data_IF_007380228230
#
_entry.id   IF_007380228230
#
_cell.length_a   1.000
_cell.length_b   1.000
_cell.length_c   1.000
_cell.angle_alpha   90.00
_cell.angle_beta   90.00
_cell.angle_gamma   90.00
#
_symmetry.space_group_name_H-M   'P 1'
#
loop_
_entity.id
_entity.type
_entity.pdbx_description
1 polymer ?
#
# COMPACT_ATOMS: atom_id res chain seq x y z
N UNK A 1 -24.18 3.93 13.09
CA UNK A 1 -22.90 4.13 12.73
C UNK A 1 -22.59 5.68 13.17
N UNK A 2 -21.35 6.26 13.54
CA UNK A 2 -21.15 7.43 13.87
C UNK A 2 -21.27 8.43 12.84
N UNK A 3 -21.90 9.42 13.37
CA UNK A 3 -21.94 10.74 12.15
C UNK A 3 -20.40 11.53 12.55
N UNK A 4 -19.92 12.42 11.34
CA UNK A 4 -19.31 13.53 11.89
C UNK A 4 -17.92 12.97 11.56
N UNK A 5 -17.96 11.66 11.43
CA UNK A 5 -16.38 11.00 11.85
C UNK A 5 -15.62 11.04 10.40
N UNK A 6 -14.70 11.82 10.36
CA UNK A 6 -13.76 11.64 8.89
C UNK A 6 -12.51 11.13 9.46
N UNK A 7 -11.88 10.54 10.53
CA UNK A 7 -11.28 9.81 10.49
C UNK A 7 -11.62 7.96 10.84
N UNK A 8 -10.67 7.39 11.03
CA UNK A 8 -10.77 5.85 10.69
C UNK A 8 -11.36 5.97 12.30
N UNK A 9 -12.10 4.56 12.65
CA UNK A 9 -12.71 4.48 13.61
C UNK A 9 -12.31 2.52 14.33
N UNK A 10 -12.42 2.38 15.56
CA UNK A 10 -12.44 1.19 15.87
C UNK A 10 -13.52 1.07 17.03
N UNK A 11 -14.31 0.03 16.64
CA UNK A 11 -15.53 -0.27 17.89
C UNK A 11 -14.40 -1.91 18.56
N UNK A 12 -14.29 -2.21 19.70
CA UNK A 12 -13.78 -2.86 20.69
C UNK A 12 -14.97 -3.54 21.91
N UNK A 13 -15.50 -5.17 21.23
CA UNK A 13 -16.01 -5.51 22.30
C UNK A 13 -15.49 -6.52 22.96
N UNK A 14 -15.73 -6.76 24.20
CA UNK A 14 -15.53 -7.75 24.82
C UNK A 14 -16.24 -7.97 25.96
N UNK A 15 -16.70 -9.29 26.29
CA UNK A 15 -17.55 -10.28 26.38
C UNK A 15 -16.92 -11.36 27.36
N UNK A 16 -17.35 -12.19 28.41
CA UNK A 16 -17.08 -13.11 28.80
C UNK A 16 -17.43 -14.57 28.75
N UNK A 17 -16.40 -15.20 28.04
CA UNK A 17 -16.59 -16.55 27.67
C UNK A 17 -15.60 -18.01 27.73
N UNK A 18 -16.14 -19.09 27.80
CA UNK A 18 -15.27 -20.04 28.07
C UNK A 18 -13.86 -19.84 27.37
N UNK A 19 -13.98 -19.72 26.05
CA UNK A 19 -12.93 -19.66 25.24
C UNK A 19 -12.00 -17.91 25.03
N UNK A 20 -11.27 -17.89 25.30
CA UNK A 20 -9.86 -16.74 24.65
C UNK A 20 -9.77 -16.32 23.52
N UNK A 21 -10.77 -15.44 22.49
CA UNK A 21 -10.34 -15.31 21.79
C UNK A 21 -10.62 -14.09 20.82
N UNK A 22 -10.07 -13.91 19.64
CA UNK A 22 -9.93 -12.17 19.29
C UNK A 22 -10.09 -12.41 18.17
N UNK A 23 -11.34 -11.88 17.76
CA UNK A 23 -11.76 -11.61 16.47
C UNK A 23 -11.67 -9.98 15.88
N UNK A 24 -11.42 -10.14 14.57
CA UNK A 24 -11.39 -8.81 13.67
C UNK A 24 -12.06 -8.99 12.57
N UNK A 25 -12.24 -7.33 12.65
CA UNK A 25 -13.00 -7.45 10.65
C UNK A 25 -12.09 -7.11 9.58
N UNK A 26 -12.26 -6.90 8.39
CA UNK A 26 -11.47 -6.49 7.58
C UNK A 26 -11.26 -4.77 8.04
N UNK A 27 -10.85 -3.74 7.23
CA UNK A 27 -11.29 -2.25 6.75
C UNK A 27 -12.63 -2.09 6.19
N UNK A 28 -13.27 -1.56 6.70
CA UNK A 28 -14.76 -1.49 6.28
C UNK A 28 -14.26 0.03 5.91
N UNK A 29 -14.46 0.17 4.63
CA UNK A 29 -14.95 1.25 4.39
C UNK A 29 -16.47 1.85 3.48
N UNK A 30 -16.63 2.99 3.60
CA UNK A 30 -18.17 2.77 3.11
C UNK A 30 -18.43 4.32 2.98
N UNK A 31 -19.57 5.02 2.14
CA UNK A 31 -20.21 5.76 1.89
C UNK A 31 -21.23 6.53 2.83
N UNK A 32 -21.77 7.49 2.56
CA UNK A 32 -22.38 7.98 3.77
C UNK A 32 -24.28 7.48 3.57
N UNK A 33 -24.78 7.07 2.47
CA UNK A 33 -25.59 5.69 2.13
C UNK A 33 -25.44 4.81 3.00
N UNK A 34 -24.28 4.00 2.99
CA UNK A 34 -24.19 2.83 3.31
C UNK A 34 -23.94 2.79 4.87
N UNK A 35 -24.24 3.74 5.67
CA UNK A 35 -24.37 3.78 6.90
C UNK A 35 -25.16 3.63 8.03
N UNK A 36 -26.59 3.13 7.32
CA UNK A 36 -27.81 2.30 7.75
C UNK A 36 -27.46 1.00 7.96
N UNK A 37 -26.70 0.71 7.01
CA UNK A 37 -26.07 -0.96 7.10
C UNK A 37 -24.93 -1.58 6.65
N UNK A 38 -24.25 -0.57 7.25
CA UNK A 38 -23.01 -1.28 7.24
C UNK A 38 -22.09 -2.02 8.32
N UNK A 39 -22.67 -1.96 9.44
CA UNK A 39 -22.28 -2.98 10.57
C UNK A 39 -23.09 -4.16 10.78
N UNK A 40 -24.56 -4.73 9.65
CA UNK A 40 -25.00 -5.51 9.10
C UNK A 40 -24.04 -6.50 8.12
N UNK A 41 -23.20 -5.98 7.63
CA UNK A 41 -21.97 -6.50 6.52
C UNK A 41 -21.00 -6.82 6.84
N UNK A 42 -20.30 -6.71 8.26
CA UNK A 42 -19.42 -6.82 8.52
C UNK A 42 -19.17 -8.30 9.20
N UNK A 43 -18.18 -8.92 8.66
CA UNK A 43 -17.74 -10.37 8.87
C UNK A 43 -16.57 -9.76 10.46
N UNK A 44 -16.77 -11.05 10.98
CA UNK A 44 -15.31 -11.67 11.92
C UNK A 44 -14.78 -12.65 11.59
N UNK A 45 -13.72 -13.03 11.83
CA UNK A 45 -12.62 -14.27 11.79
C UNK A 45 -12.08 -13.97 13.01
N UNK A 46 -11.88 -15.15 13.79
CA UNK A 46 -11.03 -15.43 14.69
C UNK A 46 -9.49 -15.65 14.10
N UNK A 47 -8.67 -14.56 14.98
CA UNK A 47 -7.13 -15.45 14.47
C UNK A 47 -6.33 -14.41 15.82
N UNK A 48 -5.02 -14.32 15.81
CA UNK A 48 -3.89 -13.75 16.71
C UNK A 48 -3.04 -13.23 15.66
N UNK A 49 -2.51 -13.54 14.42
CA UNK A 49 -1.84 -12.60 13.58
C UNK A 49 -1.56 -11.08 14.34
N UNK A 50 -0.24 -10.90 14.50
CA UNK A 50 0.08 -9.51 14.48
C UNK A 50 1.56 -9.10 14.01
N UNK A 51 1.87 -7.80 13.91
CA UNK A 51 3.31 -7.50 13.42
C UNK A 51 3.57 -7.05 14.61
N UNK A 52 5.04 -7.25 14.89
CA UNK A 52 5.65 -6.15 16.29
C UNK A 52 5.01 -6.77 17.73
N UNK A 53 4.25 -8.01 17.47
CA UNK A 53 3.48 -7.86 19.25
C UNK A 53 2.29 -7.30 19.46
N UNK A 54 1.82 -6.19 18.62
CA UNK A 54 1.16 -4.96 18.84
C UNK A 54 0.30 -4.63 17.70
N UNK A 55 0.96 -4.70 16.48
CA UNK A 55 -0.27 -4.33 15.22
C UNK A 55 -1.10 -5.43 14.62
N UNK A 56 -1.70 -5.66 15.25
CA UNK A 56 -2.98 -6.33 15.38
C UNK A 56 -4.02 -6.28 13.54
N UNK A 57 -3.65 -7.29 12.74
CA UNK A 57 -4.15 -7.56 11.75
C UNK A 57 -5.66 -7.32 11.92
N UNK A 58 -6.42 -6.36 10.59
CA UNK A 58 -7.71 -6.53 10.88
C UNK A 58 -8.43 -7.36 9.37
N UNK A 59 -8.44 -8.00 9.92
CA UNK A 59 -8.43 -9.55 8.75
C UNK A 59 -9.86 -10.14 8.83
N UNK A 60 -10.78 -10.11 7.92
CA UNK A 60 -12.43 -10.53 8.31
C UNK A 60 -12.65 -11.40 7.55
N UNK A 61 -11.95 -12.47 6.61
CA UNK A 61 -12.29 -13.48 5.67
C UNK A 61 -11.07 -14.65 5.48
N UNK A 62 -11.51 -15.36 5.84
CA UNK A 62 -10.19 -16.82 5.41
C UNK A 62 -9.22 -16.57 3.96
N UNK A 63 -9.69 -15.82 3.36
CA UNK A 63 -8.51 -15.47 1.87
C UNK A 63 -7.10 -14.94 2.48
N UNK A 64 -8.00 -13.42 2.89
CA UNK A 64 -6.91 -12.43 3.56
C UNK A 64 -6.13 -13.09 4.62
N UNK A 65 -6.52 -14.28 5.32
CA UNK A 65 -5.61 -15.53 6.54
C UNK A 65 -4.74 -15.83 5.57
N UNK A 66 -4.85 -16.78 4.41
CA UNK A 66 -4.16 -17.36 3.74
C UNK A 66 -3.24 -16.89 2.98
N UNK A 67 -3.49 -15.88 2.59
CA UNK A 67 -2.65 -14.58 1.66
C UNK A 67 -1.33 -14.11 2.73
N UNK A 68 -1.78 -13.73 4.12
CA UNK A 68 -0.81 -13.60 5.08
C UNK A 68 -0.24 -14.62 5.68
N UNK A 69 -0.70 -15.87 5.77
CA UNK A 69 -0.03 -16.75 5.98
C UNK A 69 1.25 -17.20 5.28
N UNK A 70 1.29 -17.33 3.73
CA UNK A 70 2.26 -17.09 2.84
C UNK A 70 3.09 -16.33 2.94
N UNK A 71 2.76 -15.18 3.13
CA UNK A 71 3.64 -13.76 3.88
C UNK A 71 4.32 -13.92 4.18
N UNK A 72 4.11 -14.36 5.66
CA UNK A 72 4.31 -14.37 7.03
C UNK A 72 5.55 -15.83 7.18
N UNK A 73 5.32 -16.67 6.35
CA UNK A 73 6.15 -17.89 5.85
C UNK A 73 7.64 -17.48 5.35
N UNK A 74 7.56 -16.55 4.43
CA UNK A 74 9.02 -15.76 3.79
C UNK A 74 10.09 -15.56 5.19
N UNK A 75 11.38 -15.60 4.91
CA UNK A 75 12.46 -15.63 5.89
C UNK A 75 12.78 -14.12 5.59
N UNK A 76 12.91 -13.49 4.62
CA UNK A 76 13.69 -12.11 4.25
C UNK A 76 12.94 -10.98 4.50
N UNK A 77 13.00 -10.34 4.82
CA UNK A 77 12.50 -8.73 5.08
C UNK A 77 12.99 -8.08 3.64
N UNK A 78 12.08 -7.12 3.11
CA UNK A 78 12.78 -6.14 2.05
C UNK A 78 13.95 -5.03 2.33
N UNK A 79 14.16 -4.98 3.72
CA UNK A 79 15.33 -4.08 4.27
C UNK A 79 16.58 -4.81 3.68
N UNK A 80 16.57 -6.24 3.54
CA UNK A 80 17.64 -6.92 3.22
C UNK A 80 17.93 -6.72 1.77
N UNK A 81 17.36 -5.90 1.14
CA UNK A 81 17.57 -5.32 -0.36
C UNK A 81 18.33 -3.76 -0.07
N UNK A 82 18.01 -3.67 0.94
CA UNK A 82 18.70 -1.81 1.05
C UNK A 82 20.21 -1.64 1.25
N UNK A 83 20.55 -0.36 0.87
CA UNK A 83 22.46 -0.36 1.74
C UNK A 83 22.01 1.20 2.12
N UNK A 84 23.24 1.52 3.11
CA UNK A 84 23.00 2.76 3.87
C UNK A 84 24.09 3.72 2.73
N UNK A 85 24.32 2.92 1.53
CA UNK A 85 25.20 3.91 0.80
C UNK A 85 24.68 4.58 -0.25
N UNK A 86 24.93 5.75 -0.11
CA UNK A 86 24.30 6.82 -1.52
C UNK A 86 24.69 6.01 -2.99
N UNK A 87 23.23 5.44 -3.28
CA UNK A 87 23.09 4.76 -4.95
C UNK A 87 22.87 5.67 -5.77
N UNK A 88 22.66 5.53 -6.93
CA UNK A 88 21.34 5.64 -8.39
C UNK A 88 19.92 5.06 -8.31
N UNK A 89 20.36 3.69 -7.19
CA UNK A 89 19.27 2.93 -7.27
C UNK A 89 18.06 3.60 -6.13
N UNK A 90 17.64 4.43 -6.25
CA UNK A 90 16.52 4.88 -5.27
C UNK A 90 15.05 4.54 -5.58
N UNK A 91 13.96 4.48 -4.39
CA UNK A 91 12.94 4.94 -4.48
C UNK A 91 12.47 5.69 -3.77
N UNK A 92 11.91 6.54 -3.99
CA UNK A 92 10.95 7.64 -3.21
C UNK A 92 9.47 6.86 -3.11
N UNK A 93 8.96 7.00 -1.82
CA UNK A 93 7.96 6.78 -1.45
C UNK A 93 6.78 8.53 -1.20
N UNK A 94 5.30 8.37 -1.25
CA UNK A 94 5.04 9.20 -0.85
C UNK A 94 4.16 8.69 0.57
N UNK A 95 4.47 8.90 2.19
CA UNK A 95 3.83 8.49 3.05
C UNK A 95 1.99 8.51 3.29
N UNK A 96 1.61 9.78 2.98
CA UNK A 96 0.90 10.14 2.89
C UNK A 96 -0.12 9.24 1.76
N UNK A 97 -0.64 8.28 1.78
CA UNK A 97 -1.49 7.42 1.01
C UNK A 97 -3.05 6.93 1.95
N UNK A 98 -3.87 7.15 0.81
CA UNK A 98 -5.06 6.74 1.09
C UNK A 98 -5.85 5.23 0.86
N UNK A 99 -5.70 5.39 -0.43
CA UNK A 99 -5.93 4.44 -1.76
C UNK A 99 -4.84 3.73 -2.91
N UNK A 100 -3.78 4.58 -2.76
CA UNK A 100 -2.92 4.18 -3.77
C UNK A 100 -1.48 5.05 -3.37
N UNK A 101 -0.60 3.75 -3.20
CA UNK A 101 0.64 4.43 -2.94
C UNK A 101 1.38 4.70 -3.74
N UNK A 102 1.93 6.47 -3.80
CA UNK A 102 3.00 6.73 -4.62
C UNK A 102 4.07 6.39 -4.72
N UNK A 103 4.73 5.45 -5.33
CA UNK A 103 6.03 5.17 -5.40
C UNK A 103 6.99 5.60 -6.40
N UNK A 104 8.19 6.03 -6.99
CA UNK A 104 8.65 6.58 -7.74
C UNK A 104 10.31 5.74 -7.69
N UNK A 105 10.88 5.39 -9.14
CA UNK A 105 12.31 5.12 -8.98
C UNK A 105 12.61 6.54 -9.32
N UNK A 106 13.68 6.88 -8.38
CA UNK A 106 13.88 8.34 -8.34
C UNK A 106 13.56 9.02 -7.65
N UNK A 107 13.50 10.28 -8.03
CA UNK A 107 12.98 11.71 -7.19
C UNK A 107 11.74 11.98 -7.97
N UNK A 108 10.69 12.29 -7.32
CA UNK A 108 9.20 13.13 -8.37
C UNK A 108 9.89 14.97 -8.02
N UNK A 109 8.87 15.06 -9.33
CA UNK A 109 9.26 16.58 -9.47
C UNK A 109 8.23 17.41 -8.88
N UNK A 110 9.26 18.18 -7.89
CA UNK A 110 8.82 19.22 -6.74
C UNK A 110 9.84 20.12 -6.83
N UNK A 111 9.17 21.51 -6.75
CA UNK A 111 9.76 22.70 -6.63
C UNK A 111 9.30 23.74 -5.71
N UNK A 112 10.28 24.29 -5.20
CA UNK A 112 9.49 25.90 -3.95
C UNK A 112 10.01 26.40 -4.03
N UNK A 113 9.87 27.51 -4.98
CA UNK A 113 9.99 29.18 -5.52
C UNK A 113 11.22 28.54 -6.32
N UNK A 114 10.75 28.16 -7.90
CA UNK A 114 11.64 28.01 -8.52
C UNK A 114 12.48 26.69 -8.35
N UNK A 115 13.02 26.60 -7.29
CA UNK A 115 14.31 25.35 -6.72
C UNK A 115 13.58 24.10 -6.64
N UNK A 116 14.05 23.61 -7.42
CA UNK A 116 14.16 22.08 -6.95
C UNK A 116 14.36 21.57 -5.89
N UNK A 117 13.93 20.74 -4.93
CA UNK A 117 14.06 19.90 -3.77
C UNK A 117 13.21 19.16 -3.40
N UNK A 118 13.77 18.14 -2.80
CA UNK A 118 13.46 17.09 -2.62
C UNK A 118 11.60 17.04 -1.46
N UNK A 119 10.82 16.37 -2.39
CA UNK A 119 9.61 16.90 -1.91
C UNK A 119 9.20 16.46 -0.33
N UNK A 120 8.56 16.99 0.47
CA UNK A 120 8.25 16.69 2.17
C UNK A 120 7.27 15.74 2.05
N UNK A 121 7.47 15.07 3.77
CA UNK A 121 6.84 14.20 3.65
C UNK A 121 6.54 12.76 2.39
N UNK A 122 7.73 12.66 2.02
CA UNK A 122 7.95 11.51 1.35
C UNK A 122 9.51 10.59 2.21
N UNK A 123 9.31 9.24 2.13
CA UNK A 123 11.02 8.58 2.05
C UNK A 123 11.76 8.14 1.12
N UNK A 124 12.48 7.97 1.06
CA UNK A 124 13.69 7.51 0.23
C UNK A 124 14.71 6.14 0.51
N UNK A 125 14.40 5.78 -0.48
CA UNK A 125 15.16 4.48 0.32
C UNK A 125 16.09 4.24 -1.04
N UNK A 126 17.92 3.64 -0.20
CA UNK A 126 18.82 3.08 -1.12
C UNK A 126 18.65 1.66 -1.61
N UNK A 127 18.73 1.18 -2.45
CA UNK A 127 19.35 -0.27 -2.67
C UNK A 127 20.43 -0.74 -3.46
N UNK A 128 20.65 -2.10 -3.14
CA UNK A 128 22.13 -2.43 -3.56
C UNK A 128 21.90 -2.80 -4.79
N UNK A 129 21.17 -2.58 -5.52
CA UNK A 129 20.77 -2.63 -7.51
C UNK A 129 19.45 -2.34 -7.96
N UNK A 130 19.83 -1.97 -8.94
CA UNK A 130 18.38 -1.75 -9.64
C UNK A 130 17.41 -2.36 -10.27
N UNK A 131 18.02 -3.54 -10.33
CA UNK A 131 16.57 -4.96 -10.12
C UNK A 131 15.67 -4.87 -8.30
N UNK A 132 16.29 -4.56 -7.58
CA UNK A 132 15.85 -4.74 -6.22
C UNK A 132 15.25 -3.42 -6.22
N UNK A 133 15.43 -1.93 -6.46
CA UNK A 133 14.82 -0.77 -6.64
C UNK A 133 13.65 -1.25 -7.30
N UNK A 134 13.64 -1.68 -8.83
CA UNK A 134 12.70 -1.98 -9.69
C UNK A 134 11.33 -3.04 -9.01
N UNK A 135 11.82 -3.90 -8.51
CA UNK A 135 10.60 -5.10 -7.82
C UNK A 135 10.11 -3.97 -6.16
N UNK A 136 10.83 -2.95 -5.79
CA UNK A 136 9.93 -2.30 -4.88
C UNK A 136 9.16 -1.31 -5.10
N UNK A 137 9.53 -1.05 -6.26
CA UNK A 137 8.92 0.11 -6.10
C UNK A 137 7.31 -0.36 -6.79
N UNK A 138 7.41 -1.46 -8.03
CA UNK A 138 6.47 -2.50 -7.99
C UNK A 138 5.59 -2.27 -7.20
N UNK A 139 6.10 -3.12 -5.48
CA UNK A 139 5.60 -3.57 -5.05
C UNK A 139 4.93 -2.78 -4.25
N UNK A 140 5.67 -1.36 -4.06
CA UNK A 140 4.76 -0.16 -3.44
C UNK A 140 3.81 0.55 -3.96
N UNK A 141 3.71 0.12 -5.25
CA UNK A 141 2.26 0.78 -6.00
C UNK A 141 1.28 -0.01 -6.47
N UNK A 142 1.37 -1.38 -5.48
CA UNK A 142 0.77 -2.40 -6.30
C UNK A 142 -0.49 -2.45 -4.94
N UNK A 143 -1.91 -3.37 -5.96
CA UNK A 143 -2.71 -3.72 -4.89
C UNK A 143 -2.58 -4.50 -3.54
N UNK A 144 -1.46 -5.45 -3.94
CA UNK A 144 -0.89 -6.46 -3.13
C UNK A 144 -0.48 -5.43 -1.69
N UNK A 145 0.32 -3.99 -2.23
CA UNK A 145 0.97 -3.77 -0.72
C UNK A 145 -0.45 -2.40 -0.34
N UNK A 146 -1.14 -2.20 -1.27
CA UNK A 146 -2.18 -1.69 -0.49
C UNK A 146 -2.67 -2.30 0.49
N UNK A 147 -3.24 -3.58 -0.08
CA UNK A 147 -4.04 -4.46 0.92
C UNK A 147 -3.47 -4.64 2.09
N UNK A 148 -1.67 -4.99 2.06
CA UNK A 148 -0.93 -5.52 3.47
C UNK A 148 -0.73 -4.32 4.28
N UNK A 149 -0.68 -2.83 3.59
CA UNK A 149 -0.47 -1.70 4.63
C UNK A 149 -1.79 -1.16 5.05
N UNK A 150 -3.19 -1.47 4.64
CA UNK A 150 -4.95 -1.40 4.72
C UNK A 150 -4.77 -2.14 6.55
N UNK A 151 -4.30 -3.77 6.64
CA UNK A 151 -4.52 -4.35 7.31
C UNK A 151 -3.77 -3.90 8.62
N UNK A 152 -2.42 -3.21 8.74
CA UNK A 152 -1.94 -3.30 10.01
C UNK A 152 -1.31 -1.63 9.71
N UNK A 153 -1.65 -0.84 9.19
CA UNK A 153 -1.72 0.66 9.47
C UNK A 153 -2.98 1.68 9.69
N UNK A 154 -2.67 2.63 10.00
CA UNK A 154 -4.29 3.74 10.43
C UNK A 154 -5.17 3.84 8.76
N UNK A 155 -4.50 3.71 7.85
CA UNK A 155 -4.90 3.90 6.41
C UNK A 155 -4.91 5.15 6.24
N UNK A 156 -4.23 5.84 6.56
CA UNK A 156 -3.43 7.18 6.09
C UNK A 156 -2.22 7.14 5.85
N UNK A 157 -1.09 7.22 6.91
CA UNK A 157 0.26 6.97 6.48
C UNK A 157 1.05 5.38 6.47
N UNK A 158 1.66 5.73 5.41
CA UNK A 158 2.80 4.66 5.62
C UNK A 158 3.86 4.51 6.24
N UNK A 159 4.02 3.39 7.05
CA UNK A 159 5.05 3.86 8.28
C UNK A 159 6.90 3.00 7.77
N UNK A 160 7.59 3.37 7.44
CA UNK A 160 8.77 3.20 6.87
C UNK A 160 9.13 1.30 7.36
N UNK A 161 9.01 1.09 8.81
CA UNK A 161 9.37 -0.14 9.49
C UNK A 161 8.25 -1.07 8.63
N UNK A 162 7.13 -0.96 8.46
CA UNK A 162 5.96 -2.03 7.80
C UNK A 162 6.33 -2.06 6.13
N UNK A 163 7.00 -1.20 5.61
CA UNK A 163 7.73 -1.18 4.36
C UNK A 163 8.84 -2.06 4.60
N UNK A 164 9.88 -1.75 5.69
CA UNK A 164 11.48 -2.49 5.42
C UNK A 164 10.68 -3.76 5.82
N UNK A 165 9.84 -4.30 6.51
CA UNK A 165 9.82 -5.48 7.49
C UNK A 165 8.51 -6.46 6.55
N UNK A 166 7.88 -5.84 5.17
CA UNK A 166 7.51 -6.89 4.39
C UNK A 166 8.48 -7.88 3.71
N UNK A 167 7.90 -9.01 3.80
CA UNK A 167 8.40 -10.33 3.76
C UNK A 167 8.84 -10.30 1.89
N UNK A 168 10.42 -10.39 1.18
CA UNK A 168 10.44 -10.59 -0.12
C UNK A 168 10.39 -12.14 -0.13
N UNK A 169 9.78 -13.07 -1.74
CA UNK A 169 9.79 -14.16 -1.93
C UNK A 169 11.78 -14.11 -2.18
N UNK A 170 12.02 -15.37 -1.96
CA UNK A 170 13.19 -16.23 -2.45
C UNK A 170 13.62 -15.71 -3.91
N UNK A 171 12.58 -16.14 -4.65
CA UNK A 171 12.73 -16.39 -6.29
C UNK A 171 12.52 -15.12 -7.11
N UNK A 172 12.58 -13.93 -6.13
CA UNK A 172 11.59 -12.54 -7.05
C UNK A 172 13.01 -12.29 -8.12
N UNK A 173 14.58 -12.52 -8.15
CA UNK A 173 15.21 -12.42 -9.37
C UNK A 173 14.88 -13.40 -10.80
N UNK A 174 13.47 -14.44 -10.49
CA UNK A 174 13.53 -15.13 -11.50
C UNK A 174 13.15 -14.12 -12.37
N UNK A 175 12.16 -13.17 -12.54
CA UNK A 175 11.55 -11.88 -13.17
C UNK A 175 12.44 -11.12 -13.25
N UNK A 176 12.05 -9.98 -14.60
CA UNK A 176 13.13 -8.80 -14.64
C UNK A 176 11.94 -7.52 -14.58
N UNK A 177 12.63 -7.38 -13.10
CA UNK A 177 11.28 -6.19 -12.85
C UNK A 177 11.64 -4.47 -13.34
N UNK A 178 12.83 -4.19 -13.81
CA UNK A 178 13.18 -3.27 -14.04
C UNK A 178 12.04 -2.93 -15.51
N UNK A 179 12.15 -3.75 -16.24
CA UNK A 179 10.94 -2.95 -17.56
C UNK A 179 10.02 -3.21 -17.53
N UNK A 180 9.46 -3.89 -16.34
CA UNK A 180 7.53 -3.93 -15.63
C UNK A 180 7.71 -2.64 -14.50
N UNK A 181 8.95 -2.48 -14.26
CA UNK A 181 8.73 -0.63 -13.00
C UNK A 181 8.64 0.92 -14.23
N UNK A 182 9.56 0.13 -15.35
CA UNK A 182 9.69 1.22 -16.30
C UNK A 182 8.19 1.60 -17.18
N UNK A 183 7.64 0.79 -17.55
CA UNK A 183 6.93 0.33 -17.75
C UNK A 183 5.43 1.31 -16.41
N UNK A 184 5.32 0.90 -15.42
CA UNK A 184 4.48 1.47 -14.36
C UNK A 184 4.86 2.82 -14.11
N UNK A 185 6.14 3.45 -14.04
CA UNK A 185 6.83 4.87 -14.05
C UNK A 185 6.09 5.49 -15.26
N UNK A 186 6.48 4.94 -16.64
CA UNK A 186 5.98 5.54 -17.56
C UNK A 186 4.38 5.84 -17.51
N UNK A 187 3.36 5.26 -17.11
CA UNK A 187 2.33 5.33 -17.26
C UNK A 187 1.68 6.70 -16.35
N UNK A 188 2.20 6.02 -15.01
CA UNK A 188 2.49 6.99 -13.94
C UNK A 188 2.49 8.30 -14.25
N UNK A 189 3.80 8.79 -15.10
CA UNK A 189 4.01 10.43 -15.25
C UNK A 189 3.31 10.11 -16.67
N UNK A 190 2.93 9.44 -17.58
CA UNK A 190 1.82 10.00 -18.40
C UNK A 190 0.18 10.62 -17.95
N UNK A 191 0.00 10.07 -16.75
CA UNK A 191 -1.35 10.05 -15.58
C UNK A 191 -1.04 11.14 -14.71
N UNK A 192 -0.06 11.98 -14.68
CA UNK A 192 0.85 12.98 -14.29
C UNK A 192 -0.17 14.36 -14.21
N UNK A 193 -0.44 15.11 -13.67
CA UNK A 193 -0.53 16.83 -14.09
C UNK A 193 0.56 17.56 -13.08
N UNK A 194 1.16 18.65 -13.93
CA UNK A 194 1.65 19.59 -12.86
C UNK A 194 0.94 20.38 -12.33
N UNK A 195 0.43 20.78 -11.02
CA UNK A 195 0.09 21.57 -9.98
C UNK A 195 0.92 22.71 -9.57
N UNK A 196 0.33 23.70 -9.36
CA UNK A 196 1.16 24.64 -8.55
C UNK A 196 0.05 25.41 -7.72
N UNK A 197 0.44 25.60 -6.42
CA UNK A 197 -0.29 26.41 -5.06
C UNK A 197 0.51 26.96 -4.81
N UNK A 198 -0.24 27.99 -3.61
CA UNK A 198 0.68 29.06 -3.03
C UNK A 198 0.26 28.71 -1.86
N UNK A 199 1.21 28.32 -0.90
CA UNK A 199 0.96 27.93 0.92
C UNK A 199 0.37 29.02 1.38
N UNK A 200 0.11 29.24 2.82
CA UNK A 200 -0.19 30.50 3.88
C UNK A 200 0.96 31.18 3.87
N UNK A 201 2.33 30.55 4.04
CA UNK A 201 3.41 31.32 4.48
C UNK A 201 4.11 31.78 2.89
N UNK A 202 3.24 31.53 1.67
CA UNK A 202 3.59 32.57 0.37
C UNK A 202 4.55 31.98 -0.51
N UNK A 203 4.94 30.97 0.30
CA UNK A 203 5.77 30.03 -1.00
C UNK A 203 4.76 29.37 -2.07
N UNK A 204 5.75 29.74 -3.43
CA UNK A 204 5.00 28.69 -4.55
C UNK A 204 5.35 27.52 -4.24
N UNK A 205 4.96 26.40 -4.62
CA UNK A 205 4.76 25.01 -4.71
C UNK A 205 4.74 24.37 -6.13
N UNK A 206 5.61 23.85 -6.82
CA UNK A 206 4.69 23.12 -8.13
C UNK A 206 5.68 21.61 -8.25
N UNK A 207 4.61 20.74 -8.17
CA UNK A 207 4.52 19.60 -8.28
C UNK A 207 3.84 18.44 -9.33
N UNK A 208 3.86 17.47 -9.76
CA UNK A 208 2.82 16.38 -10.13
C UNK A 208 2.08 16.04 -9.47
N UNK A 209 1.40 15.68 -10.03
CA UNK A 209 -0.37 15.10 -8.86
C UNK A 209 -0.56 13.83 -10.01
N UNK A 210 -0.26 12.54 -9.52
CA UNK A 210 -0.37 11.09 -9.83
C UNK A 210 -1.39 11.24 -9.56
N UNK A 211 -2.40 10.95 -10.64
CA UNK A 211 -3.58 10.01 -10.63
C UNK A 211 -3.09 8.42 -11.02
N UNK A 212 -3.02 7.66 -9.88
CA UNK A 212 -2.62 5.94 -10.15
C UNK A 212 -3.83 5.24 -10.31
N UNK A 213 -5.37 5.47 -10.00
CA UNK A 213 -5.97 4.65 -10.57
C UNK A 213 -6.11 4.87 -12.09
N UNK A 214 -5.25 5.46 -12.69
CA UNK A 214 -5.82 5.59 -14.18
C UNK A 214 -4.45 4.46 -14.96
N UNK A 215 -3.04 3.90 -13.77
CA UNK A 215 -2.45 3.29 -14.31
C UNK A 215 -2.93 1.42 -14.12
N UNK A 216 -4.02 1.34 -13.44
CA UNK A 216 -4.49 0.44 -12.72
C UNK A 216 -4.37 -1.13 -13.87
N UNK A 217 -4.34 -0.87 -14.89
CA UNK A 217 -4.08 -1.89 -15.88
C UNK A 217 -2.55 -2.53 -16.04
N UNK A 218 -1.83 -1.67 -15.78
CA UNK A 218 -0.51 -2.10 -15.14
C UNK A 218 -0.17 -2.41 -13.60
N UNK A 219 -0.65 -2.23 -13.19
CA UNK A 219 -0.81 -2.03 -11.42
C UNK A 219 -1.12 -3.84 -11.75
N UNK A 220 -1.83 -4.38 -12.08
CA UNK A 220 -2.56 -5.45 -12.12
C UNK A 220 -1.77 -6.65 -12.77
N UNK A 221 -0.91 -6.02 -13.66
CA UNK A 221 0.36 -6.64 -14.46
C UNK A 221 1.64 -7.10 -13.27
N UNK A 222 1.94 -6.06 -12.67
CA UNK A 222 2.54 -6.30 -11.53
C UNK A 222 1.94 -6.92 -10.34
N UNK A 223 0.58 -7.02 -9.82
CA UNK A 223 0.08 -7.93 -8.99
C UNK A 223 0.03 -9.41 -9.78
N UNK A 224 -0.05 -9.60 -10.77
CA UNK A 224 0.24 -10.87 -11.23
C UNK A 224 1.31 -11.01 -11.17
N UNK A 225 2.19 -10.25 -11.29
CA UNK A 225 3.72 -11.18 -11.85
C UNK A 225 4.44 -11.43 -10.08
N UNK A 226 3.97 -10.55 -8.90
CA UNK A 226 3.92 -10.79 -7.92
C UNK A 226 3.24 -11.79 -7.52
N UNK A 227 2.30 -12.26 -7.44
CA UNK A 227 1.53 -13.37 -7.21
C UNK A 227 1.83 -14.71 -7.55
N UNK A 228 3.05 -14.96 -8.55
CA UNK A 228 3.54 -15.92 -9.17
C UNK A 228 4.96 -16.39 -8.37
N UNK A 229 5.78 -15.04 -7.58
CA UNK A 229 6.33 -15.26 -7.10
C UNK A 229 5.96 -15.29 -4.87
N UNK A 230 4.72 -14.95 -4.59
CA UNK A 230 4.38 -15.20 -3.90
C UNK A 230 3.45 -16.50 -3.21
N UNK A 231 3.86 -17.15 -4.72
CA UNK A 231 2.98 -18.63 -4.81
C UNK A 231 0.83 -18.35 -4.33
N UNK A 232 0.39 -16.83 -4.90
CA UNK A 232 -0.80 -16.71 -4.65
C UNK A 232 -1.04 -17.38 -5.45
N UNK A 233 -2.61 -17.71 -5.33
CA UNK A 233 -3.81 -18.74 -5.91
C UNK A 233 -4.52 -17.56 -6.81
N UNK A 234 -5.21 -18.11 -7.95
CA UNK A 234 -6.18 -16.46 -8.68
C UNK A 234 -7.26 -16.78 -8.17
N UNK A 235 -7.97 -17.20 -7.16
CA UNK A 235 -8.53 -17.11 -6.01
C UNK A 235 -7.61 -15.30 -5.44
N UNK A 236 -6.73 -15.77 -4.49
CA UNK A 236 -6.38 -14.82 -3.82
C UNK A 236 -5.95 -13.56 -4.56
N UNK A 237 -5.44 -13.37 -5.64
CA UNK A 237 -5.25 -12.94 -6.98
C UNK A 237 -6.35 -11.65 -7.21
N UNK A 238 -7.42 -12.29 -7.22
CA UNK A 238 -8.43 -11.89 -7.80
C UNK A 238 -9.22 -11.00 -6.78
N UNK A 239 -9.21 -11.50 -5.33
CA UNK A 239 -9.34 -10.85 -3.98
C UNK A 239 -8.43 -9.82 -3.84
N UNK A 240 -6.89 -9.81 -3.74
CA UNK A 240 -6.19 -8.37 -4.25
C UNK A 240 -6.89 -6.88 -4.69
N UNK A 241 -6.42 -7.63 -6.35
CA UNK A 241 -6.60 -6.87 -7.58
C UNK A 241 -7.71 -6.23 -7.27
N UNK A 242 -9.03 -6.84 -6.38
CA UNK A 242 -10.59 -6.22 -6.47
C UNK A 242 -10.96 -5.89 -4.67
N UNK A 243 -9.45 -5.63 -4.10
CA UNK A 243 -9.63 -5.08 -2.61
C UNK A 243 -9.71 -3.72 -2.62
N UNK A 244 -11.38 -3.22 -2.42
CA UNK A 244 -11.86 -2.13 -2.18
C UNK A 244 -12.03 -1.31 -3.62
N UNK A 245 -11.94 -2.13 -4.25
CA UNK A 245 -11.80 -1.54 -6.13
C UNK A 245 -13.14 -0.61 -5.72
N UNK A 246 -14.32 -0.72 -5.28
CA UNK A 246 -15.04 0.32 -5.00
C UNK A 246 -14.96 1.78 -4.98
N UNK A 247 -14.27 1.82 -4.05
CA UNK A 247 -13.25 2.86 -3.72
C UNK A 247 -12.35 3.43 -4.05
N UNK A 248 -11.36 2.07 -4.32
CA UNK A 248 -10.05 2.90 -5.23
C UNK A 248 -10.24 3.19 -6.39
N UNK A 249 -11.38 3.07 -7.02
CA UNK A 249 -11.94 3.43 -8.25
C UNK A 249 -12.59 4.71 -8.24
N UNK A 250 -12.80 5.07 -7.50
CA UNK A 250 -14.09 5.96 -7.32
C UNK A 250 -15.62 5.96 -8.27
N UNK A 251 -15.72 3.92 -7.91
CA UNK A 251 -17.40 3.38 -8.91
C UNK A 251 -17.96 3.97 -8.40
N UNK A 252 -18.35 5.52 -7.65
CA UNK A 252 -19.58 5.78 -6.68
C UNK A 252 -19.80 7.29 -6.78
N UNK A 253 -20.64 7.92 -8.28
CA UNK A 253 -20.59 9.04 -8.70
C UNK A 253 -21.74 9.06 -8.89
#
# INVERSE_FOLDING_TARGET
MFDGVEMPVSILLSFGDQKRQLLTSRIGRIYTEERPVALSTIALMPHQIRIDSYRLGKIGNPIEHEIYQKISGLKKPLNSLTTNQGTHNIVYYQEACRYWLKACEGLPYFKRNGISIRPPHGRVINFKSQEAAAIVGCILNSSFFYWYYSIFSDCEHVNDELVRDLKIPPNWKKSAWHPLSQRLQKNLDTNSSRKEIKTKQGHRIEYDEIKAFLAKNIIDEVDTALAEHYNFTDEELDFIINYDIKYRMSLSG
#
